data_IF_932580005940
#
_entry.id   IF_932580005940
#
_cell.length_a   1.000
_cell.length_b   1.000
_cell.length_c   1.000
_cell.angle_alpha   90.00
_cell.angle_beta   90.00
_cell.angle_gamma   90.00
#
_symmetry.space_group_name_H-M   'P 1'
#
loop_
_entity.id
_entity.type
_entity.pdbx_description
1 polymer ?
#
# COMPACT_ATOMS: atom_id res chain seq x y z
N UNK A 1 0.72 -14.61 15.38
CA UNK A 1 1.65 -13.52 15.95
C UNK A 1 2.12 -12.64 14.47
N UNK A 2 1.60 -11.47 14.52
CA UNK A 2 2.29 -11.04 13.40
C UNK A 2 3.56 -10.90 12.93
N UNK A 3 4.67 -10.53 13.54
CA UNK A 3 5.83 -10.97 13.16
C UNK A 3 5.79 -12.33 12.68
N UNK A 4 5.51 -13.25 12.94
CA UNK A 4 6.26 -14.68 12.49
C UNK A 4 4.55 -14.95 10.83
N UNK A 5 3.90 -13.91 11.05
CA UNK A 5 2.74 -14.04 9.51
C UNK A 5 3.72 -13.49 8.78
N UNK A 6 4.15 -12.56 8.86
CA UNK A 6 5.29 -11.80 8.04
C UNK A 6 6.72 -12.50 7.40
N UNK A 7 7.44 -13.20 8.58
CA UNK A 7 8.43 -13.87 8.55
C UNK A 7 7.68 -15.04 7.63
N UNK A 8 7.25 -15.56 7.60
CA UNK A 8 5.89 -16.87 6.49
C UNK A 8 5.83 -16.57 5.56
N UNK A 9 5.35 -15.26 5.60
CA UNK A 9 4.69 -14.92 4.39
C UNK A 9 6.46 -14.50 2.90
N UNK A 10 7.80 -13.75 3.56
CA UNK A 10 8.58 -13.43 3.05
C UNK A 10 8.93 -15.47 2.40
N UNK A 11 9.21 -16.40 3.55
CA UNK A 11 9.44 -17.91 3.36
C UNK A 11 8.81 -18.38 1.74
N UNK A 12 7.54 -18.04 1.83
CA UNK A 12 6.44 -18.67 1.11
C UNK A 12 6.42 -18.18 -0.28
N UNK A 13 6.63 -16.82 -0.40
CA UNK A 13 6.92 -16.33 -1.68
C UNK A 13 7.93 -16.29 -2.33
N UNK A 14 9.11 -16.42 -1.52
CA UNK A 14 10.25 -16.88 -1.95
C UNK A 14 10.31 -18.09 -2.42
N UNK A 15 9.58 -19.48 -1.86
CA UNK A 15 9.50 -20.69 -2.24
C UNK A 15 8.74 -21.08 -3.55
N UNK A 16 7.69 -20.01 -3.97
CA UNK A 16 6.71 -20.29 -5.21
C UNK A 16 7.13 -19.02 -6.12
N UNK A 17 7.92 -18.21 -5.58
CA UNK A 17 8.48 -16.95 -6.99
C UNK A 17 9.61 -17.28 -7.39
N UNK A 18 10.60 -17.74 -6.58
CA UNK A 18 11.96 -17.88 -6.34
C UNK A 18 12.99 -16.49 -6.18
N UNK A 19 12.10 -15.30 -5.62
CA UNK A 19 12.60 -14.57 -5.46
C UNK A 19 12.14 -13.89 -3.95
N UNK A 20 12.66 -13.15 -3.24
CA UNK A 20 11.97 -12.27 -2.18
C UNK A 20 11.35 -11.27 -2.61
N UNK A 21 10.11 -11.19 -1.85
CA UNK A 21 9.44 -9.57 -2.09
C UNK A 21 9.78 -8.47 -1.69
N UNK A 22 10.00 -7.83 -2.37
CA UNK A 22 10.39 -6.48 -2.17
C UNK A 22 9.74 -5.42 -1.44
N UNK A 23 8.39 -5.86 -1.97
CA UNK A 23 7.12 -4.94 -1.47
C UNK A 23 6.19 -5.48 -0.78
N UNK A 24 5.77 -4.72 0.45
CA UNK A 24 4.57 -4.95 1.91
C UNK A 24 3.57 -4.27 1.55
N UNK A 25 2.38 -5.68 1.88
CA UNK A 25 0.87 -4.37 1.97
C UNK A 25 0.00 -5.51 2.14
N UNK A 26 -0.18 -4.90 4.00
CA UNK A 26 -1.27 -5.85 4.72
C UNK A 26 -2.68 -5.53 4.56
N UNK A 27 -3.14 -4.23 4.32
CA UNK A 27 -4.66 -3.69 4.31
C UNK A 27 -4.92 -3.64 5.19
N UNK A 28 -5.14 -4.65 6.07
CA UNK A 28 -5.60 -4.72 7.32
C UNK A 28 -4.74 -4.57 8.44
N UNK A 29 -3.89 -3.18 8.64
CA UNK A 29 -2.78 -3.45 9.51
C UNK A 29 -3.28 -3.69 11.14
N UNK A 30 -2.33 -4.01 12.18
CA UNK A 30 -2.39 -3.46 13.40
C UNK A 30 -1.71 -2.36 13.62
N UNK A 31 -1.13 -1.51 14.93
CA UNK A 31 -0.62 -0.79 15.08
C UNK A 31 0.83 -0.67 14.76
N UNK A 32 1.43 -2.30 14.87
CA UNK A 32 2.51 -2.49 14.43
C UNK A 32 3.49 -3.03 12.94
N UNK A 33 1.96 -3.13 12.60
CA UNK A 33 2.77 -3.86 11.21
C UNK A 33 3.64 -2.74 10.38
N UNK A 34 3.70 -1.66 9.91
CA UNK A 34 4.57 -0.80 9.31
C UNK A 34 5.86 -1.19 9.75
N UNK A 35 5.85 -0.80 11.12
CA UNK A 35 7.17 -0.75 12.07
C UNK A 35 7.92 -1.95 12.21
N UNK A 36 6.90 -3.33 12.08
CA UNK A 36 7.53 -4.63 11.84
C UNK A 36 7.65 -5.03 10.89
N UNK A 37 7.48 -4.62 9.73
CA UNK A 37 8.13 -4.40 8.31
C UNK A 37 9.31 -4.07 8.06
N UNK A 38 9.17 -2.55 8.30
CA UNK A 38 10.65 -1.61 8.55
C UNK A 38 11.52 -1.77 8.72
N UNK A 39 11.35 -2.63 10.36
CA UNK A 39 12.30 -3.88 11.05
C UNK A 39 12.70 -4.43 10.78
N UNK A 40 12.36 -5.12 9.57
CA UNK A 40 12.55 -6.20 9.05
C UNK A 40 13.78 -5.95 7.92
N UNK A 41 13.59 -4.67 7.08
CA UNK A 41 14.78 -4.38 6.49
C UNK A 41 15.61 -4.58 5.14
N UNK A 42 14.23 -5.62 4.80
CA UNK A 42 14.63 -6.56 3.29
C UNK A 42 13.66 -5.83 2.29
N UNK A 43 12.41 -4.64 2.67
CA UNK A 43 11.70 -4.05 1.76
C UNK A 43 11.86 -2.78 1.07
N UNK A 44 11.73 -2.72 -0.23
CA UNK A 44 12.08 -1.42 -1.07
C UNK A 44 11.05 -0.54 -0.40
N UNK A 45 9.95 -0.49 -0.71
CA UNK A 45 8.98 0.03 -0.10
C UNK A 45 7.41 -0.61 0.73
N UNK A 46 6.76 0.58 1.67
CA UNK A 46 5.73 -0.36 2.33
C UNK A 46 4.32 0.61 1.48
N UNK A 47 3.23 -0.15 1.69
CA UNK A 47 1.92 0.55 1.10
C UNK A 47 0.74 0.68 2.09
N UNK A 48 1.16 -0.10 3.49
CA UNK A 48 0.11 0.28 4.22
C UNK A 48 -0.76 1.51 4.89
N UNK A 49 -0.33 2.56 4.40
CA UNK A 49 -0.99 3.82 3.86
C UNK A 49 -2.05 4.51 2.90
N UNK A 50 -2.47 5.38 3.39
CA UNK A 50 -3.38 6.01 2.60
C UNK A 50 -3.72 7.58 2.61
N UNK A 51 -2.08 8.28 3.00
CA UNK A 51 -2.15 9.74 3.66
C UNK A 51 -1.54 10.66 2.74
N UNK A 52 -0.58 10.29 1.28
CA UNK A 52 -0.47 11.10 0.31
C UNK A 52 -0.57 10.95 -0.81
N UNK A 53 -0.23 11.64 -1.91
CA UNK A 53 -0.35 11.31 -3.48
C UNK A 53 1.04 11.60 -4.11
N UNK A 54 1.88 11.16 -3.17
CA UNK A 54 3.24 11.17 -3.49
C UNK A 54 4.17 10.41 -2.38
N UNK A 55 4.95 9.65 -2.72
CA UNK A 55 5.80 8.81 -1.94
C UNK A 55 6.37 9.30 -0.65
N UNK A 56 6.43 9.25 0.26
CA UNK A 56 7.92 9.50 1.63
C UNK A 56 8.47 8.54 2.19
N UNK A 57 9.38 9.23 2.85
CA UNK A 57 10.13 8.69 4.00
C UNK A 57 9.46 8.23 5.33
N UNK A 58 9.31 7.38 5.47
CA UNK A 58 9.20 7.12 7.47
C UNK A 58 10.66 6.51 7.91
N UNK A 59 10.86 7.49 8.84
CA UNK A 59 12.34 7.83 9.43
C UNK A 59 12.28 8.02 11.26
N UNK A 60 11.42 7.49 11.47
CA UNK A 60 10.38 7.78 13.22
C UNK A 60 10.37 6.30 13.91
N UNK A 61 10.52 5.86 14.90
CA UNK A 61 10.16 5.02 15.23
C UNK A 61 11.82 4.21 16.02
N UNK A 62 12.69 5.29 15.75
CA UNK A 62 13.74 4.31 16.12
C UNK A 62 14.60 3.71 14.72
N UNK A 63 14.18 3.62 13.92
CA UNK A 63 14.32 2.47 12.67
C UNK A 63 15.75 3.58 12.26
N UNK A 64 17.16 2.67 12.21
CA UNK A 64 18.39 2.82 11.74
C UNK A 64 18.28 3.11 10.10
N UNK A 65 17.53 2.66 9.40
CA UNK A 65 17.10 2.98 7.73
C UNK A 65 15.69 3.18 7.74
N UNK A 66 15.14 4.71 6.77
CA UNK A 66 13.88 5.21 6.84
C UNK A 66 13.43 3.86 5.46
N UNK A 67 12.02 3.82 6.09
CA UNK A 67 10.91 3.29 5.21
C UNK A 67 10.76 3.82 4.22
N UNK A 68 10.97 3.55 2.30
CA UNK A 68 10.27 4.04 1.56
C UNK A 68 8.39 4.16 1.76
N UNK A 69 7.70 4.75 1.95
CA UNK A 69 6.10 4.78 2.11
C UNK A 69 5.97 5.33 0.25
N UNK A 70 5.14 4.27 -0.05
CA UNK A 70 3.96 4.55 -1.36
C UNK A 70 2.40 4.35 -0.81
N UNK A 71 2.14 5.20 -0.51
CA UNK A 71 0.94 4.86 -0.03
C UNK A 71 -0.56 4.19 -1.30
N UNK A 72 -1.25 4.01 -0.85
CA UNK A 72 -2.33 2.67 -1.31
C UNK A 72 -3.78 3.82 -1.58
N UNK A 73 -4.62 2.85 -2.48
CA UNK A 73 -5.70 3.52 -2.06
C UNK A 73 -7.04 2.37 -1.85
N UNK A 74 -7.97 2.65 -0.84
CA UNK A 74 -9.20 2.72 -0.56
C UNK A 74 -10.62 3.32 -1.62
N UNK A 75 -10.41 4.29 -2.30
CA UNK A 75 -11.28 4.96 -2.72
C UNK A 75 -11.25 4.88 -4.37
N UNK A 76 -10.20 4.73 -4.68
CA UNK A 76 -10.07 4.04 -6.14
C UNK A 76 -9.56 2.98 -6.53
N UNK A 77 -10.97 2.24 -6.21
CA UNK A 77 -10.46 0.27 -5.41
C UNK A 77 -11.97 0.19 -5.92
N UNK A 78 -11.37 -1.43 -6.60
CA UNK A 78 -12.70 -1.93 -7.12
C UNK A 78 -13.40 -2.47 -6.36
N UNK A 79 -13.49 -2.56 -4.71
CA UNK A 79 -13.70 -3.21 -3.40
C UNK A 79 -14.60 -2.31 -3.08
N UNK A 80 -14.98 -1.33 -3.58
CA UNK A 80 -16.25 -0.46 -3.84
C UNK A 80 -17.30 -0.80 -4.34
N UNK A 81 -16.93 -1.80 -5.11
CA UNK A 81 -18.62 -2.66 -5.64
C UNK A 81 -18.96 -3.47 -4.78
N UNK A 82 -18.55 -4.10 -3.69
CA UNK A 82 -18.76 -4.99 -2.27
C UNK A 82 -19.14 -3.81 -1.21
N UNK A 83 -18.76 -2.33 -0.95
CA UNK A 83 -19.18 -1.75 0.31
C UNK A 83 -20.29 -0.92 -0.02
N UNK A 84 -21.26 -1.07 0.67
CA UNK A 84 -22.31 -0.45 1.48
C UNK A 84 -22.21 1.20 0.73
N UNK A 85 -21.10 1.68 0.63
CA UNK A 85 -20.73 2.89 -0.13
C UNK A 85 -19.69 3.00 -1.10
N UNK A 86 -20.85 2.13 -2.49
CA UNK A 86 -20.05 2.14 -3.40
C UNK A 86 -20.79 1.81 -4.64
N UNK A 87 -20.02 1.65 -5.98
CA UNK A 87 -20.53 1.76 -7.54
C UNK A 87 -21.09 0.49 -7.77
N UNK A 88 -22.16 0.88 -8.24
CA UNK A 88 -23.55 0.18 -8.98
C UNK A 88 -23.08 -0.15 -9.94
N UNK A 89 -22.09 0.67 -11.07
CA UNK A 89 -21.87 0.39 -12.24
C UNK A 89 -20.22 0.02 -12.77
N UNK A 90 -20.40 -0.38 -13.84
CA UNK A 90 -18.84 0.10 -14.42
C UNK A 90 -18.44 1.32 -14.59
N UNK A 91 -19.67 2.00 -15.19
CA UNK A 91 -19.88 3.41 -15.32
C UNK A 91 -19.13 4.40 -14.46
N UNK A 92 -20.02 4.16 -13.26
CA UNK A 92 -19.88 4.79 -11.90
C UNK A 92 -18.16 4.85 -11.65
N UNK A 93 -17.54 3.48 -11.67
CA UNK A 93 -16.38 3.48 -11.45
C UNK A 93 -14.89 4.04 -12.30
N UNK A 94 -15.41 3.81 -13.62
CA UNK A 94 -14.59 4.71 -15.00
C UNK A 94 -14.99 6.15 -14.47
N UNK A 95 -16.04 7.13 -14.19
CA UNK A 95 -16.30 8.17 -14.16
C UNK A 95 -14.98 8.69 -13.27
N UNK A 96 -15.28 7.56 -11.84
CA UNK A 96 -14.43 8.75 -10.26
C UNK A 96 -12.86 8.21 -10.85
N UNK A 97 -12.39 7.11 -11.55
CA UNK A 97 -10.97 6.90 -11.98
C UNK A 97 -10.58 8.03 -13.00
N UNK A 98 -11.47 8.22 -13.73
CA UNK A 98 -11.08 9.63 -14.89
C UNK A 98 -10.66 10.86 -13.71
N UNK A 99 -11.75 11.08 -13.37
CA UNK A 99 -12.28 12.35 -12.22
C UNK A 99 -10.28 12.76 -11.96
N UNK A 100 -10.34 11.41 -11.28
CA UNK A 100 -8.70 11.05 -10.20
C UNK A 100 -8.11 11.68 -11.13
N UNK A 101 -7.58 10.86 -11.94
CA UNK A 101 -6.86 10.92 -13.39
C UNK A 101 -6.80 12.66 -14.00
N UNK A 102 -7.80 13.06 -14.11
CA UNK A 102 -7.77 14.46 -15.06
C UNK A 102 -7.07 15.35 -13.63
N UNK A 103 -7.68 15.38 -12.52
CA UNK A 103 -7.41 16.30 -11.82
C UNK A 103 -5.61 16.13 -11.28
N UNK A 104 -5.45 15.32 -11.05
CA UNK A 104 -3.64 14.68 -11.06
C UNK A 104 -3.10 15.48 -12.19
N UNK A 105 -3.67 14.53 -13.37
CA UNK A 105 -2.73 15.07 -14.69
C UNK A 105 -2.77 16.66 -14.93
N UNK A 106 -3.73 17.80 -14.55
CA UNK A 106 -3.83 18.98 -14.64
C UNK A 106 -3.06 19.75 -13.33
N UNK A 107 -2.64 19.09 -12.56
CA UNK A 107 -1.93 19.48 -11.47
C UNK A 107 -0.31 19.34 -11.90
N UNK A 108 -0.07 17.99 -12.48
CA UNK A 108 1.28 17.68 -12.92
C UNK A 108 1.65 18.67 -14.02
N UNK A 109 0.97 19.38 -14.41
CA UNK A 109 1.17 20.30 -15.65
C UNK A 109 1.39 21.83 -15.16
N UNK A 110 0.84 21.89 -14.25
CA UNK A 110 1.15 23.35 -13.52
C UNK A 110 2.69 23.57 -12.96
#
# INVERSE_FOLDING_TARGET
DEKRDLDEAIRLHYEVTGARPTGWYTGRTSVNTVRLVAEEGGFDYVSDTYDDELPYWFDRDGLETPQLIIPYTLDANDMRFATPQGFNSGDQFFAYLKDSFDTLYAEGKA
#
